data_IF_041824628817
#
_entry.id   IF_041824628817
#
_cell.length_a   1.000
_cell.length_b   1.000
_cell.length_c   1.000
_cell.angle_alpha   90.00
_cell.angle_beta   90.00
_cell.angle_gamma   90.00
#
_symmetry.space_group_name_H-M   'P 1'
#
loop_
_entity.id
_entity.type
_entity.pdbx_description
1 polymer ?
#
# COMPACT_ATOMS: atom_id res chain seq x y z
N UNK A 1 -12.03 16.70 -21.04
CA UNK A 1 -10.47 18.07 -21.12
C UNK A 1 -10.27 18.44 -19.61
N UNK A 2 -9.69 17.51 -19.31
CA UNK A 2 -8.84 17.85 -17.48
C UNK A 2 -7.63 19.01 -17.86
N UNK A 3 -7.41 19.74 -16.97
CA UNK A 3 -6.79 20.82 -17.29
C UNK A 3 -5.05 20.79 -17.71
N UNK A 4 -4.88 21.46 -18.81
CA UNK A 4 -3.33 21.18 -19.96
C UNK A 4 -1.96 21.42 -18.67
N UNK A 5 -1.66 21.56 -17.19
CA UNK A 5 -1.09 21.85 -16.33
C UNK A 5 -0.27 20.91 -15.48
N UNK A 6 0.62 19.70 -15.93
CA UNK A 6 1.12 18.85 -14.87
C UNK A 6 2.11 19.19 -13.89
N UNK A 7 1.90 20.63 -14.40
CA UNK A 7 2.88 21.38 -13.09
C UNK A 7 1.91 21.86 -11.71
N UNK A 8 2.23 21.26 -10.75
CA UNK A 8 1.57 21.51 -9.34
C UNK A 8 1.94 22.80 -8.78
N UNK A 9 1.26 23.68 -8.69
CA UNK A 9 1.42 25.10 -7.90
C UNK A 9 1.45 25.02 -6.44
N UNK A 10 0.64 24.54 -5.82
CA UNK A 10 0.47 23.67 -4.33
C UNK A 10 1.74 22.95 -4.08
N UNK A 11 2.71 23.44 -2.98
CA UNK A 11 3.71 22.61 -2.31
C UNK A 11 2.56 21.83 -1.77
N UNK A 12 3.38 20.49 -1.65
CA UNK A 12 3.09 18.91 -0.63
C UNK A 12 3.41 19.23 -0.03
N UNK A 13 2.53 19.43 1.45
CA UNK A 13 3.12 19.43 2.72
C UNK A 13 3.81 17.79 3.54
N UNK A 14 5.09 18.07 4.40
CA UNK A 14 6.13 17.12 4.50
C UNK A 14 5.83 16.46 5.84
N UNK A 15 5.75 15.32 6.00
CA UNK A 15 5.96 14.48 7.06
C UNK A 15 6.27 14.91 8.26
N UNK A 16 5.71 14.69 9.45
CA UNK A 16 6.11 15.25 10.44
C UNK A 16 7.49 14.50 11.17
N UNK A 17 7.91 15.17 11.59
CA UNK A 17 9.33 14.59 12.31
C UNK A 17 9.07 13.97 13.30
N UNK A 18 9.70 12.61 13.55
CA UNK A 18 9.62 11.48 14.25
C UNK A 18 8.28 10.44 14.08
N UNK A 19 7.46 10.66 12.79
CA UNK A 19 6.63 9.89 12.48
C UNK A 19 7.30 8.29 12.15
N UNK A 20 6.21 7.39 12.85
CA UNK A 20 6.71 5.76 12.76
C UNK A 20 6.71 5.15 11.58
N UNK A 21 7.44 4.87 10.64
CA UNK A 21 7.47 4.03 9.50
C UNK A 21 7.59 2.53 9.53
N UNK A 22 7.49 2.19 8.37
CA UNK A 22 7.07 0.66 8.14
C UNK A 22 7.25 0.77 6.20
N UNK A 23 8.08 -0.58 6.14
CA UNK A 23 8.72 -1.08 5.12
C UNK A 23 9.63 -0.35 4.40
N UNK A 24 10.57 0.84 5.48
CA UNK A 24 11.60 1.27 4.92
C UNK A 24 12.53 1.23 6.29
N UNK A 25 13.76 1.74 6.08
CA UNK A 25 14.69 0.97 7.11
C UNK A 25 14.93 2.47 7.67
N UNK A 26 14.35 3.58 7.47
CA UNK A 26 14.67 4.89 7.39
C UNK A 26 13.54 5.91 7.15
N UNK A 27 12.82 7.03 8.12
CA UNK A 27 12.09 8.13 7.69
C UNK A 27 12.27 8.28 6.43
N UNK A 28 11.03 8.77 5.69
CA UNK A 28 11.17 9.05 4.40
C UNK A 28 11.31 10.83 4.54
N UNK A 29 11.53 11.80 3.59
CA UNK A 29 10.77 12.63 3.53
C UNK A 29 10.80 13.75 2.12
N UNK A 30 9.69 14.06 1.67
CA UNK A 30 9.35 14.69 0.63
C UNK A 30 10.65 15.54 -0.25
N UNK A 31 11.49 16.30 0.56
CA UNK A 31 12.69 16.52 0.21
C UNK A 31 13.62 15.28 -0.54
N UNK A 32 13.86 14.71 0.38
CA UNK A 32 14.93 13.27 -0.21
C UNK A 32 13.95 12.51 -1.80
N UNK A 33 12.83 12.45 -1.90
CA UNK A 33 12.61 12.32 -3.24
C UNK A 33 11.95 13.27 -4.27
N UNK A 34 12.64 14.34 -4.13
CA UNK A 34 12.83 15.16 -5.15
C UNK A 34 13.16 14.60 -6.44
N UNK A 35 13.10 14.81 -7.73
CA UNK A 35 13.40 14.42 -8.74
C UNK A 35 12.54 12.94 -8.64
N UNK A 36 11.37 12.37 -8.17
CA UNK A 36 10.35 11.37 -8.56
C UNK A 36 9.34 11.82 -7.99
N UNK A 37 8.25 11.32 -9.19
CA UNK A 37 6.59 11.00 -8.53
C UNK A 37 6.56 10.67 -7.30
N UNK A 38 5.43 11.25 -6.54
CA UNK A 38 5.08 10.31 -5.11
C UNK A 38 3.71 10.25 -5.35
N UNK A 39 3.45 9.25 -5.40
CA UNK A 39 1.84 8.59 -4.81
C UNK A 39 1.56 8.46 -3.54
N UNK A 40 0.47 9.57 -2.63
CA UNK A 40 0.08 9.21 -1.45
C UNK A 40 -1.09 8.59 -1.27
N UNK A 41 -1.18 7.39 -0.70
CA UNK A 41 -2.28 6.55 -0.46
C UNK A 41 -2.97 6.70 0.91
N UNK A 42 -4.29 7.25 1.37
CA UNK A 42 -4.56 7.50 2.67
C UNK A 42 -5.68 6.28 2.96
N UNK A 43 -5.21 5.82 3.50
CA UNK A 43 -5.77 4.12 4.19
C UNK A 43 -6.01 4.14 5.22
N UNK A 44 -6.52 3.16 5.19
CA UNK A 44 -7.14 1.95 6.86
C UNK A 44 -7.44 0.85 6.78
N UNK A 45 -6.85 0.10 7.35
CA UNK A 45 -7.02 -1.55 7.27
C UNK A 45 -8.68 -1.93 7.73
N UNK A 46 -9.63 -1.17 8.32
CA UNK A 46 -10.62 -1.49 8.29
C UNK A 46 -11.90 -1.05 6.91
N UNK A 47 -10.81 -0.70 6.37
CA UNK A 47 -11.87 -0.13 5.24
C UNK A 47 -11.92 -1.27 3.76
N UNK A 48 -12.88 -1.09 3.76
CA UNK A 48 -12.99 -2.48 2.21
C UNK A 48 -12.81 -1.93 1.29
N UNK A 49 -12.80 -0.48 1.11
CA UNK A 49 -12.52 0.10 -0.09
C UNK A 49 -11.45 0.48 -0.26
N UNK A 50 -10.24 0.32 0.66
CA UNK A 50 -8.86 0.87 0.99
C UNK A 50 -8.35 -0.49 -0.03
N UNK A 51 -8.75 -1.37 1.21
CA UNK A 51 -8.30 -3.07 0.55
C UNK A 51 -8.17 -3.11 -0.93
N UNK A 52 -9.68 -2.94 -1.70
CA UNK A 52 -9.87 -2.82 -2.90
C UNK A 52 -8.64 -2.08 -4.09
N UNK A 53 -7.82 -0.91 -3.50
CA UNK A 53 -7.33 -0.40 -4.53
C UNK A 53 -6.16 -0.50 -4.45
N UNK A 54 -5.41 -1.66 -3.48
CA UNK A 54 -3.93 -2.21 -3.09
C UNK A 54 -3.57 -2.77 -4.66
N UNK A 55 -4.44 -3.74 -4.98
CA UNK A 55 -4.11 -3.67 -6.84
C UNK A 55 -3.82 -3.30 -7.83
N UNK A 56 -4.56 -1.93 -7.50
CA UNK A 56 -4.80 -0.67 -8.68
C UNK A 56 -2.56 -0.46 -7.91
N UNK A 57 -3.13 -0.38 -7.01
CA UNK A 57 -1.91 0.57 -6.58
C UNK A 57 -0.42 -0.34 -6.19
N UNK A 58 -0.17 -1.52 -6.66
CA UNK A 58 0.76 -2.79 -7.26
C UNK A 58 0.88 -2.70 -8.39
N UNK A 59 -0.14 -2.89 -9.03
CA UNK A 59 0.16 -2.26 -10.91
C UNK A 59 0.85 -0.76 -11.24
N UNK A 60 0.25 0.26 -10.39
CA UNK A 60 1.48 1.65 -10.60
C UNK A 60 2.61 1.40 -10.39
N UNK A 61 3.20 0.73 -9.31
CA UNK A 61 4.12 0.26 -8.68
C UNK A 61 4.90 -0.18 -9.93
N UNK A 62 4.54 -1.26 -10.09
CA UNK A 62 4.64 -2.23 -11.64
C UNK A 62 5.29 -1.66 -12.79
N UNK A 63 4.36 -0.93 -13.17
CA UNK A 63 4.57 0.32 -14.89
C UNK A 63 5.19 1.33 -14.64
N UNK A 64 5.24 2.12 -13.10
CA UNK A 64 6.25 3.41 -13.38
C UNK A 64 7.07 3.63 -12.09
N UNK A 65 7.73 2.56 -11.37
CA UNK A 65 8.16 2.34 -9.99
C UNK A 65 9.56 2.57 -10.20
N UNK A 66 10.07 2.80 -11.55
CA UNK A 66 11.63 3.51 -11.38
C UNK A 66 11.68 5.15 -11.40
N UNK A 67 10.57 5.39 -11.83
CA UNK A 67 10.48 7.28 -11.16
C UNK A 67 9.34 7.31 -10.16
N UNK A 68 8.20 6.51 -9.85
CA UNK A 68 7.12 6.55 -9.00
C UNK A 68 7.22 6.11 -7.84
N UNK A 69 7.16 7.10 -6.51
CA UNK A 69 7.12 6.17 -5.36
C UNK A 69 5.96 6.71 -4.87
N UNK A 70 5.03 5.02 -4.44
CA UNK A 70 3.93 4.86 -3.76
C UNK A 70 3.93 4.98 -2.57
N UNK A 71 2.97 5.94 -1.58
CA UNK A 71 3.71 5.56 0.14
C UNK A 71 1.96 5.55 0.57
N UNK A 72 2.17 4.73 1.57
CA UNK A 72 0.81 4.52 1.90
C UNK A 72 0.61 5.16 3.17
N UNK A 73 0.04 6.60 3.74
CA UNK A 73 -0.38 7.26 4.73
C UNK A 73 -1.73 6.51 5.59
N UNK A 74 -1.40 5.56 6.92
CA UNK A 74 -2.36 4.93 6.75
C UNK A 74 -2.91 5.82 8.38
N UNK A 75 -3.87 5.83 8.32
CA UNK A 75 -4.74 7.20 9.58
C UNK A 75 -5.77 6.42 9.55
N UNK A 76 -6.09 5.94 11.13
CA UNK A 76 -6.30 5.02 11.86
C UNK A 76 -7.94 5.85 12.14
N UNK A 77 -8.98 4.82 11.48
CA UNK A 77 -10.37 4.47 11.83
C UNK A 77 -10.59 4.30 13.29
N UNK A 78 -10.02 3.16 13.83
CA UNK A 78 -10.34 3.09 15.43
C UNK A 78 -8.84 2.46 15.87
N UNK A 79 -9.13 2.63 17.53
CA UNK A 79 -8.31 2.71 18.34
C UNK A 79 -7.07 1.63 18.04
N UNK A 80 -7.38 0.57 17.47
CA UNK A 80 -6.57 -1.07 17.56
C UNK A 80 -5.72 -0.84 16.42
N UNK A 81 -6.34 0.36 15.37
CA UNK A 81 -5.71 0.50 14.27
C UNK A 81 -4.28 1.55 13.96
N UNK A 82 -4.05 1.84 15.58
CA UNK A 82 -2.74 2.67 16.15
C UNK A 82 -1.37 2.80 16.30
N UNK A 83 -1.76 1.15 16.25
CA UNK A 83 -0.50 0.22 16.67
C UNK A 83 -0.04 -0.10 15.01
N UNK A 84 1.20 0.45 15.23
CA UNK A 84 1.96 0.06 13.62
C UNK A 84 2.03 -1.61 13.94
N UNK A 85 2.16 -2.08 14.80
CA UNK A 85 2.31 -3.87 14.58
C UNK A 85 0.87 -4.47 14.37
N UNK A 86 0.31 -3.82 14.38
CA UNK A 86 -1.32 -4.67 13.56
C UNK A 86 -1.17 -3.77 11.98
N UNK A 87 -0.91 -2.45 11.67
CA UNK A 87 -0.55 -2.15 10.60
C UNK A 87 0.70 -2.84 9.90
N UNK A 88 1.85 -3.83 10.41
CA UNK A 88 2.75 -4.78 10.40
C UNK A 88 1.98 -6.08 9.30
N UNK A 89 0.84 -6.46 10.25
CA UNK A 89 0.46 -7.75 9.90
C UNK A 89 -0.25 -7.42 9.24
N UNK A 90 -1.61 -6.39 8.98
CA UNK A 90 -1.89 -6.34 7.67
C UNK A 90 -1.55 -5.82 6.45
N UNK A 91 -0.20 -5.44 6.15
CA UNK A 91 0.22 -4.95 5.00
C UNK A 91 1.20 -6.14 4.85
N UNK A 92 1.18 -7.04 5.66
CA UNK A 92 1.56 -8.50 4.82
C UNK A 92 1.01 -8.97 4.27
N UNK A 93 -0.78 -9.54 5.45
CA UNK A 93 -1.23 -10.29 5.16
C UNK A 93 -1.83 -9.78 3.64
N UNK A 94 -2.00 -8.44 3.21
CA UNK A 94 -2.41 -7.88 1.65
C UNK A 94 -1.36 -8.02 0.92
N UNK A 95 -0.01 -7.98 1.24
CA UNK A 95 1.58 -8.37 0.04
C UNK A 95 1.69 -6.59 -0.28
N UNK A 96 0.96 -5.46 0.86
CA UNK A 96 1.52 -4.18 0.45
C UNK A 96 3.34 -4.35 0.58
N UNK A 97 3.61 -3.51 -0.37
CA UNK A 97 5.32 -3.64 -0.69
C UNK A 97 6.15 -2.46 -0.23
N UNK A 98 5.23 -0.94 -0.65
CA UNK A 98 5.58 0.21 -0.58
C UNK A 98 5.83 0.12 0.80
N UNK A 99 6.43 1.57 0.97
CA UNK A 99 6.45 2.28 2.66
C UNK A 99 5.30 2.88 2.71
N UNK A 100 4.92 2.70 4.15
CA UNK A 100 3.75 3.35 4.90
C UNK A 100 4.15 4.08 5.86
N UNK A 101 3.63 4.91 5.99
CA UNK A 101 4.07 5.90 7.41
C UNK A 101 2.42 6.13 8.58
N UNK A 102 2.66 5.73 9.62
CA UNK A 102 1.77 5.31 10.73
C UNK A 102 1.59 6.49 10.96
N UNK A 103 0.06 7.55 10.73
CA UNK A 103 -0.36 8.47 11.04
C UNK A 103 -2.01 8.58 12.13
N UNK A 104 -1.51 7.78 13.42
CA UNK A 104 -2.43 7.62 14.18
C UNK A 104 -3.52 8.66 14.81
N UNK A 105 -2.82 10.27 14.74
CA UNK A 105 -3.31 11.31 15.01
C UNK A 105 -3.81 12.34 13.73
N UNK A 106 -3.68 11.65 12.87
CA UNK A 106 -4.40 12.50 11.65
C UNK A 106 -3.65 13.51 11.19
N UNK A 107 -2.39 13.82 11.69
CA UNK A 107 -1.41 14.93 11.01
C UNK A 107 -1.12 14.99 9.87
N UNK A 108 -0.72 14.11 8.98
CA UNK A 108 -0.95 14.00 7.57
C UNK A 108 -2.26 13.93 6.87
N UNK A 109 -3.37 13.38 7.38
CA UNK A 109 -4.61 13.41 6.92
C UNK A 109 -5.02 14.84 6.77
N UNK A 110 -4.70 15.52 8.25
CA UNK A 110 -5.30 16.84 8.50
C UNK A 110 -4.68 18.15 7.29
N UNK A 111 -3.08 18.13 7.09
CA UNK A 111 -2.26 18.38 6.81
C UNK A 111 -3.04 18.82 4.64
N UNK A 112 -3.29 17.97 4.10
CA UNK A 112 -3.50 17.41 3.45
C UNK A 112 -4.91 17.85 2.80
N UNK A 113 -5.88 17.59 3.98
CA UNK A 113 -7.05 18.11 3.91
C UNK A 113 -7.74 16.87 3.56
N UNK A 114 -7.58 15.87 3.82
CA UNK A 114 -8.12 14.32 3.24
C UNK A 114 -9.48 14.44 4.03
N UNK A 115 -10.69 13.88 3.17
CA UNK A 115 -12.19 13.82 4.10
C UNK A 115 -12.77 12.28 3.84
N UNK A 116 -11.85 11.21 2.90
CA UNK A 116 -12.40 10.36 3.13
C UNK A 116 -11.32 9.24 2.86
N UNK A 117 -11.34 8.03 2.92
CA UNK A 117 -11.15 6.33 2.67
C UNK A 117 -11.18 5.76 1.62
N UNK A 118 -10.42 5.50 0.59
CA UNK A 118 -9.21 5.84 0.65
C UNK A 118 -9.30 7.16 -0.06
N UNK A 119 -8.09 8.04 -0.35
CA UNK A 119 -8.14 9.13 -0.89
C UNK A 119 -6.51 9.25 -1.10
N UNK A 120 -6.52 9.27 -2.67
CA UNK A 120 -4.61 9.10 -3.34
C UNK A 120 -4.62 10.74 -3.79
N UNK A 121 -3.20 11.25 -3.45
CA UNK A 121 -2.91 12.81 -3.79
C UNK A 121 -1.04 12.57 -4.60
N UNK A 122 -1.07 12.61 -5.97
CA UNK A 122 -0.17 12.75 -6.75
C UNK A 122 0.90 13.82 -6.66
N UNK A 123 2.00 13.96 -6.26
CA UNK A 123 2.99 14.66 -5.70
C UNK A 123 3.67 14.95 -7.30
N UNK A 124 4.38 15.87 -8.23
CA UNK A 124 5.25 16.21 -8.93
C UNK A 124 6.74 15.74 -8.43
N UNK A 125 7.96 15.86 -9.42
CA UNK A 125 9.18 15.60 -8.95
C UNK A 125 9.96 17.00 -7.93
N UNK A 126 9.23 18.24 -8.16
CA UNK A 126 9.44 19.50 -7.59
C UNK A 126 8.52 19.51 -6.39
N UNK A 127 7.81 17.94 -5.80
CA UNK A 127 7.61 17.81 -4.90
C UNK A 127 5.89 19.08 -4.46
N UNK A 128 5.03 19.84 -5.52
CA UNK A 128 4.04 20.00 -5.60
C UNK A 128 2.96 19.00 -6.26
N UNK A 129 1.48 19.43 -5.64
CA UNK A 129 0.68 18.44 -5.89
C UNK A 129 -0.13 18.83 -7.33
N UNK A 130 -0.28 17.69 -8.13
CA UNK A 130 -0.43 17.63 -9.39
C UNK A 130 -2.22 16.53 -9.62
N UNK A 131 -2.99 16.29 -8.46
CA UNK A 131 -3.28 15.56 -8.12
C UNK A 131 -4.13 14.42 -7.04
N UNK A 132 -5.48 14.59 -7.02
CA UNK A 132 -6.09 14.08 -5.93
C UNK A 132 -7.71 13.66 -6.44
N UNK A 133 -7.57 12.10 -5.97
CA UNK A 133 -8.53 11.13 -6.11
C UNK A 133 -9.36 10.28 -4.75
N UNK A 134 -10.19 10.44 -4.61
CA UNK A 134 -10.85 9.80 -3.52
C UNK A 134 -11.87 8.44 -3.90
N UNK A 135 -12.09 7.11 -3.79
CA UNK A 135 -12.40 6.27 -3.73
C UNK A 135 -11.99 5.55 -4.36
N UNK A 136 -12.34 4.22 -5.02
CA UNK A 136 -11.80 3.38 -5.84
C UNK A 136 -11.53 3.71 -7.51
N UNK A 137 -10.92 2.72 -7.95
CA UNK A 137 -10.51 2.97 -9.64
C UNK A 137 -9.09 4.00 -9.56
N UNK A 138 -8.06 3.82 -8.58
CA UNK A 138 -7.17 4.51 -8.61
C UNK A 138 -6.26 4.59 -10.10
N UNK A 139 -5.89 2.86 -10.35
CA UNK A 139 -4.94 2.90 -11.51
C UNK A 139 -5.08 3.77 -13.24
N UNK A 140 -7.17 3.78 -13.37
CA UNK A 140 -7.68 4.29 -14.66
C UNK A 140 -7.51 6.04 -14.33
N UNK A 141 -7.38 6.20 -12.61
CA UNK A 141 -7.29 7.56 -12.64
C UNK A 141 -5.70 8.10 -12.46
N UNK A 142 -5.03 7.66 -12.52
CA UNK A 142 -3.54 8.57 -12.06
C UNK A 142 -2.58 7.90 -13.55
N UNK A 143 -3.13 6.76 -13.78
CA UNK A 143 -2.25 5.97 -15.35
C UNK A 143 -1.82 7.12 -15.91
N UNK A 144 -2.49 7.85 -17.02
CA UNK A 144 -1.90 8.59 -17.69
C UNK A 144 -1.82 10.19 -17.03
N UNK A 145 -1.91 10.24 -16.06
CA UNK A 145 -1.33 11.34 -15.21
C UNK A 145 -0.31 11.43 -15.18
N UNK A 146 0.13 10.30 -14.79
CA UNK A 146 1.80 9.65 -14.29
C UNK A 146 2.44 9.86 -15.59
N UNK A 147 2.37 8.79 -16.80
CA UNK A 147 2.71 9.21 -18.21
C UNK A 147 2.96 9.91 -18.72
N UNK A 148 1.68 11.24 -18.32
CA UNK A 148 1.83 12.47 -18.96
C UNK A 148 2.51 13.72 -18.43
N UNK A 149 3.19 13.53 -17.34
CA UNK A 149 3.85 13.86 -16.13
C UNK A 149 5.07 13.52 -16.52
N UNK A 150 5.57 11.99 -16.44
CA UNK A 150 6.93 11.79 -16.92
C UNK A 150 7.69 11.87 -18.25
N UNK A 151 6.65 11.94 -18.98
CA UNK A 151 7.09 12.68 -20.24
C UNK A 151 7.85 14.24 -20.34
N UNK A 152 6.90 15.17 -19.33
CA UNK A 152 6.98 16.32 -19.02
C UNK A 152 8.15 16.55 -18.17
N UNK A 153 8.08 15.67 -17.14
CA UNK A 153 9.66 16.20 -16.94
C UNK A 153 10.77 15.40 -16.74
N UNK A 154 11.03 14.25 -17.85
CA UNK A 154 11.73 14.05 -18.50
C UNK A 154 12.67 15.16 -19.50
N UNK A 155 11.57 15.70 -20.15
CA UNK A 155 12.10 16.42 -20.86
C UNK A 155 13.11 17.99 -20.62
N UNK A 156 12.23 18.04 -18.98
CA UNK A 156 12.66 19.34 -18.30
C UNK A 156 14.11 18.81 -17.49
N UNK A 157 14.47 17.48 -17.64
CA UNK A 157 15.66 17.11 -17.06
C UNK A 157 15.94 16.68 -15.66
N UNK A 158 14.94 16.65 -15.12
CA UNK A 158 14.81 16.45 -13.54
C UNK A 158 14.63 15.49 -12.56
N UNK A 159 14.32 14.06 -13.97
CA UNK A 159 13.58 12.54 -13.08
C UNK A 159 15.20 11.89 -12.70
N UNK A 160 14.89 11.55 -11.37
CA UNK A 160 15.65 10.66 -10.92
C UNK A 160 14.80 9.22 -10.97
N UNK A 161 15.89 8.31 -12.01
CA UNK A 161 15.40 7.10 -11.59
C UNK A 161 16.21 6.17 -11.40
N UNK A 162 16.88 6.58 -10.05
CA UNK A 162 18.02 5.66 -9.47
C UNK A 162 17.19 4.48 -8.67
N UNK A 163 17.20 3.01 -8.51
CA UNK A 163 16.20 2.17 -8.28
C UNK A 163 15.74 2.01 -6.87
N UNK A 164 14.88 2.46 -6.61
CA UNK A 164 14.10 2.35 -5.22
C UNK A 164 14.35 1.34 -4.19
N UNK A 165 14.91 0.21 -4.59
CA UNK A 165 15.39 -1.19 -3.52
C UNK A 165 16.89 -0.29 -3.20
N UNK A 166 17.89 -0.01 -4.00
CA UNK A 166 18.77 0.65 -3.83
C UNK A 166 18.63 2.01 -2.50
N UNK A 167 17.85 2.30 -2.29
CA UNK A 167 17.51 3.32 -1.39
C UNK A 167 16.74 3.03 -0.37
N UNK A 168 15.94 1.77 -0.81
CA UNK A 168 14.81 1.40 0.21
C UNK A 168 14.36 -0.14 -0.01
N UNK A 169 14.89 -1.48 0.82
CA UNK A 169 15.45 -2.50 0.45
C UNK A 169 13.78 -2.92 0.97
N UNK A 170 13.12 -3.79 0.26
CA UNK A 170 11.85 -4.48 0.69
C UNK A 170 11.94 -5.50 2.03
N UNK A 171 11.05 -5.63 2.59
CA UNK A 171 11.06 -6.74 3.92
C UNK A 171 11.26 -7.44 2.96
N UNK A 172 12.15 -8.57 4.29
CA UNK A 172 12.19 -9.75 4.77
C UNK A 172 10.19 -10.34 4.53
N UNK A 173 10.55 -11.21 3.43
CA UNK A 173 9.20 -12.28 4.01
C UNK A 173 9.47 -13.17 5.25
N UNK A 174 8.27 -12.83 6.26
CA UNK A 174 8.32 -13.85 7.15
C UNK A 174 8.45 -15.10 7.21
N UNK A 175 9.41 -15.57 8.42
CA UNK A 175 9.37 -17.39 8.09
C UNK A 175 8.14 -18.42 8.04
N UNK A 176 8.25 -19.12 7.75
CA UNK A 176 6.92 -19.48 7.32
C UNK A 176 6.23 -20.28 8.24
N UNK A 177 5.24 -20.63 7.98
CA UNK A 177 4.35 -21.78 9.38
C UNK A 177 3.48 -22.32 8.76
N UNK A 178 2.83 -23.75 9.39
CA UNK A 178 2.01 -24.08 8.84
C UNK A 178 0.96 -23.47 8.00
N UNK A 179 0.69 -23.16 8.71
CA UNK A 179 -0.86 -21.88 8.08
C UNK A 179 -0.13 -20.70 8.68
N UNK A 180 -0.81 -19.24 7.63
CA UNK A 180 -0.56 -18.21 7.57
C UNK A 180 -1.81 -17.18 7.42
N UNK A 181 -1.92 -16.29 8.11
CA UNK A 181 -3.55 -15.22 8.43
C UNK A 181 -4.42 -16.20 7.87
N UNK A 182 -4.80 -16.96 8.75
CA UNK A 182 -6.13 -18.13 8.40
C UNK A 182 -7.21 -17.24 8.96
N UNK A 183 -8.14 -17.17 7.78
CA UNK A 183 -9.18 -15.74 7.77
C UNK A 183 -10.17 -17.04 8.64
N UNK A 184 -10.76 -18.26 8.24
CA UNK A 184 -11.78 -18.83 8.83
C UNK A 184 -11.35 -20.41 8.87
N UNK A 185 -12.61 -21.26 9.91
CA UNK A 185 -12.21 -22.25 9.97
C UNK A 185 -13.80 -22.50 10.37
N UNK A 186 -14.00 -24.02 9.62
CA UNK A 186 -15.51 -24.59 9.77
C UNK A 186 -15.37 -25.98 10.51
N UNK A 187 -15.96 -26.81 11.02
CA UNK A 187 -15.37 -28.17 12.38
C UNK A 187 -17.17 -28.88 11.40
N UNK A 188 -16.37 -29.67 10.91
CA UNK A 188 -17.73 -30.78 10.60
C UNK A 188 -17.47 -32.33 11.56
N UNK A 189 -17.77 -31.83 12.46
CA UNK A 189 -18.34 -32.77 13.52
C UNK A 189 -19.07 -34.03 12.73
N UNK A 190 -19.83 -34.11 12.23
CA UNK A 190 -20.47 -35.34 11.41
C UNK A 190 -19.47 -36.25 11.23
N UNK A 191 -18.45 -35.49 9.87
CA UNK A 191 -17.13 -35.73 9.58
C UNK A 191 -16.12 -36.17 10.02
N UNK A 192 -15.68 -35.75 11.12
CA UNK A 192 -14.43 -35.83 11.93
C UNK A 192 -13.37 -34.59 11.61
N UNK A 193 -13.51 -33.63 10.97
CA UNK A 193 -12.93 -32.72 9.98
C UNK A 193 -12.96 -31.56 10.35
N UNK A 194 -11.80 -30.59 10.19
CA UNK A 194 -11.42 -29.35 10.12
C UNK A 194 -11.46 -28.87 9.01
N UNK A 195 -11.73 -27.59 8.06
CA UNK A 195 -11.64 -27.10 7.27
C UNK A 195 -11.28 -25.43 6.99
N UNK A 196 -10.03 -25.14 7.05
CA UNK A 196 -9.34 -24.40 7.77
C UNK A 196 -8.53 -23.70 6.06
N UNK A 197 -9.67 -22.00 6.23
CA UNK A 197 -8.87 -21.07 5.27
C UNK A 197 -8.09 -20.59 5.22
N UNK A 198 -6.89 -20.92 4.58
CA UNK A 198 -5.49 -20.60 4.99
C UNK A 198 -5.19 -19.55 3.66
N UNK A 199 -5.55 -18.33 4.21
CA UNK A 199 -5.66 -17.46 3.40
C UNK A 199 -4.55 -16.98 2.88
N UNK A 200 -3.30 -16.51 3.66
CA UNK A 200 -2.03 -16.53 3.54
C UNK A 200 -1.24 -17.62 2.49
N UNK A 201 -1.45 -18.40 2.59
CA UNK A 201 -0.99 -19.34 1.76
C UNK A 201 -2.01 -19.53 0.08
N UNK A 202 -2.93 -19.23 0.11
CA UNK A 202 -4.04 -19.60 -0.67
C UNK A 202 -4.84 -20.56 -1.16
N UNK A 203 -4.92 -21.21 0.12
CA UNK A 203 -5.27 -22.81 0.21
C UNK A 203 -6.25 -23.29 1.00
N UNK A 204 -6.47 -24.57 1.34
CA UNK A 204 -7.73 -24.84 2.12
C UNK A 204 -6.74 -26.22 2.46
N UNK A 205 -7.15 -25.92 4.26
CA UNK A 205 -5.98 -27.05 4.88
C UNK A 205 -7.35 -27.77 5.29
N UNK A 206 -7.66 -29.19 5.04
CA UNK A 206 -8.40 -30.27 5.37
C UNK A 206 -7.40 -31.13 6.85
N UNK A 207 -7.82 -30.95 7.86
CA UNK A 207 -7.26 -31.62 9.15
C UNK A 207 -8.56 -32.47 10.01
N UNK A 208 -7.85 -33.33 10.69
CA UNK A 208 -9.16 -34.11 11.41
C UNK A 208 -9.05 -33.52 12.70
N UNK A 209 -10.57 -33.64 13.71
CA UNK A 209 -10.30 -32.72 14.56
C UNK A 209 -9.38 -32.83 15.47
N UNK A 210 -8.83 -33.62 15.54
CA UNK A 210 -7.12 -33.95 16.07
C UNK A 210 -6.31 -32.91 16.09
N UNK A 211 -6.33 -32.33 14.94
CA UNK A 211 -5.29 -31.60 14.25
C UNK A 211 -4.70 -31.84 13.13
N UNK A 212 -4.73 -33.28 12.65
CA UNK A 212 -3.97 -34.22 11.72
C UNK A 212 -4.21 -33.06 10.20
N UNK A 213 -3.54 -32.59 9.43
CA UNK A 213 -3.61 -32.56 8.43
C UNK A 213 -3.46 -33.86 7.13
N UNK A 214 -4.88 -34.11 6.56
CA UNK A 214 -5.69 -34.91 5.73
C UNK A 214 -5.71 -34.62 4.43
N UNK A 215 -5.55 -33.04 3.82
CA UNK A 215 -5.33 -32.75 2.40
C UNK A 215 -4.87 -31.25 2.56
N UNK A 216 -4.96 -30.78 1.39
CA UNK A 216 -3.92 -29.31 1.29
C UNK A 216 -4.33 -29.03 -0.24
N UNK A 217 -5.41 -28.34 -0.51
CA UNK A 217 -6.32 -27.65 -1.32
C UNK A 217 -5.94 -26.26 -2.04
N UNK A 218 -4.92 -26.26 -3.05
CA UNK A 218 -4.78 -24.94 -3.48
C UNK A 218 -2.98 -24.89 -4.13
N UNK A 219 -3.34 -23.63 -4.77
CA UNK A 219 -1.73 -24.19 -6.17
C UNK A 219 -0.82 -23.25 -5.05
N UNK A 220 -0.99 -22.38 -3.69
CA UNK A 220 -0.12 -21.58 -3.36
C UNK A 220 -0.22 -19.78 -3.78
N UNK A 221 -0.53 -19.96 -4.84
CA UNK A 221 -1.21 -18.07 -5.46
C UNK A 221 -1.79 -17.94 -5.23
N UNK A 222 -2.07 -16.30 -5.72
CA UNK A 222 -3.81 -15.87 -5.72
C UNK A 222 -4.17 -15.96 -6.74
N UNK A 223 -6.00 -15.93 -6.90
CA UNK A 223 -6.24 -16.63 -7.59
C UNK A 223 -7.17 -15.17 -8.38
#
# INVERSE_FOLDING_TARGET
MLAKDVYGTVRAPEFPPGAEWINTPRPLSLAALRGRLVLLDFWTYGCINCMHIIPDLQRLEDEFGDALVVIGVHSAKFANERYAENVRRVIERYGVRHPVVNDPEFTIWEAYAVRAWPTTVLIDPRGRVIGTHSGEGVYRVFRDLIAEALERYEADGILDRTPLDEVMPAPASPAGGILRFPGKVLADESGGRLFIADTGHHRIVVATLGGEVVDVIGSGQRG
#
